data_IF_809648461590
#
_entry.id   IF_809648461590
#
_cell.length_a   1.000
_cell.length_b   1.000
_cell.length_c   1.000
_cell.angle_alpha   90.00
_cell.angle_beta   90.00
_cell.angle_gamma   90.00
#
_symmetry.space_group_name_H-M   'P 1'
#
loop_
_entity.id
_entity.type
_entity.pdbx_description
1 polymer ?
#
# COMPACT_ATOMS: atom_id res chain seq x y z
N UNK A 1 37.91 -7.72 27.18
CA UNK A 1 37.32 -6.72 26.94
C UNK A 1 36.79 -6.79 25.61
N UNK A 2 35.83 -7.91 25.77
CA UNK A 2 34.81 -8.05 24.32
C UNK A 2 33.80 -7.02 24.29
N UNK A 3 33.43 -5.84 23.39
CA UNK A 3 32.38 -4.85 23.43
C UNK A 3 31.28 -5.44 23.00
N UNK A 4 30.47 -5.96 24.14
CA UNK A 4 29.20 -6.35 23.42
C UNK A 4 28.60 -5.78 22.81
N UNK A 5 28.49 -5.39 21.77
CA UNK A 5 27.66 -4.62 20.92
C UNK A 5 25.90 -4.64 22.00
N UNK A 6 25.45 -3.58 22.57
CA UNK A 6 23.88 -3.32 22.72
C UNK A 6 23.11 -3.52 21.66
N UNK A 7 22.59 -4.05 21.54
CA UNK A 7 21.60 -4.65 20.66
C UNK A 7 20.37 -3.78 21.53
N UNK A 8 20.46 -2.00 21.31
CA UNK A 8 19.21 -1.44 21.34
C UNK A 8 17.69 -1.91 21.20
N UNK A 9 17.44 -2.76 21.97
CA UNK A 9 15.99 -3.33 21.97
C UNK A 9 15.28 -1.40 21.60
N UNK A 10 15.13 -1.19 20.41
CA UNK A 10 14.18 -0.16 20.03
C UNK A 10 12.47 -0.77 20.75
N UNK A 11 12.02 0.00 21.77
CA UNK A 11 11.21 0.08 22.22
C UNK A 11 9.74 -0.54 21.58
N UNK A 12 9.23 -1.95 21.71
CA UNK A 12 7.99 -1.83 20.37
C UNK A 12 7.08 -1.22 20.63
N UNK A 13 6.85 -0.12 20.03
CA UNK A 13 6.40 1.01 19.02
C UNK A 13 5.41 0.82 18.19
N UNK A 14 5.78 0.52 16.98
CA UNK A 14 5.72 0.59 16.11
C UNK A 14 4.40 -0.15 15.81
N UNK A 15 3.35 -0.06 14.74
CA UNK A 15 2.05 -0.40 14.46
C UNK A 15 2.96 -1.76 13.33
N UNK A 16 1.94 -3.21 13.22
CA UNK A 16 2.22 -3.42 12.38
C UNK A 16 0.81 -3.66 11.69
N UNK A 17 0.25 -3.21 10.34
CA UNK A 17 -1.12 -3.04 9.73
C UNK A 17 -1.20 -4.04 8.60
N UNK A 18 -2.06 -5.08 8.62
CA UNK A 18 -1.97 -5.66 7.58
C UNK A 18 -3.39 -5.05 6.77
N UNK A 19 -2.83 -5.13 5.31
CA UNK A 19 -3.72 -4.56 4.32
C UNK A 19 -4.18 -5.21 3.13
N UNK A 20 -5.55 -5.94 3.27
CA UNK A 20 -6.16 -6.72 2.35
C UNK A 20 -6.80 -5.68 1.08
N UNK A 21 -5.98 -6.08 -0.30
CA UNK A 21 -6.93 -5.55 -1.01
C UNK A 21 -8.57 -6.37 -1.75
N UNK A 22 -9.60 -5.20 -1.30
CA UNK A 22 -11.06 -6.26 -1.50
C UNK A 22 -11.51 -6.12 -2.92
N UNK A 23 -11.35 -5.00 -3.57
CA UNK A 23 -11.66 -4.91 -4.69
C UNK A 23 -11.53 -3.76 -5.48
N UNK A 24 -12.18 -3.08 -6.35
CA UNK A 24 -12.00 -1.78 -7.20
C UNK A 24 -11.75 -2.29 -9.01
N UNK A 25 -12.26 -1.45 -9.61
CA UNK A 25 -12.42 -1.20 -10.99
C UNK A 25 -13.20 -1.88 -11.23
N UNK A 26 -14.70 -2.23 -10.73
CA UNK A 26 -15.60 -2.77 -10.32
C UNK A 26 -15.63 -4.45 -10.13
N UNK A 27 -14.38 -4.69 -9.51
CA UNK A 27 -13.93 -5.91 -9.56
C UNK A 27 -14.16 -6.58 -8.12
N UNK A 28 -14.70 -7.72 -7.46
CA UNK A 28 -14.40 -8.04 -6.28
C UNK A 28 -13.34 -8.94 -6.26
N UNK A 29 -11.94 -8.93 -5.90
CA UNK A 29 -10.94 -9.94 -5.75
C UNK A 29 -10.85 -11.24 -4.36
N UNK A 30 -10.89 -12.36 -5.18
CA UNK A 30 -10.16 -13.70 -4.27
C UNK A 30 -9.36 -14.31 -5.17
N UNK A 31 -8.41 -15.19 -4.66
CA UNK A 31 -8.01 -14.59 -3.41
C UNK A 31 -7.29 -13.17 -2.93
N UNK A 32 -7.52 -12.76 -1.56
CA UNK A 32 -7.25 -10.94 -1.90
C UNK A 32 -5.52 -11.01 -1.97
N UNK A 33 -5.24 -10.10 -2.51
CA UNK A 33 -3.83 -9.52 -2.52
C UNK A 33 -3.47 -8.64 -1.20
N UNK A 34 -2.36 -8.62 -0.58
CA UNK A 34 -2.36 -8.59 0.82
C UNK A 34 -0.65 -8.01 1.16
N UNK A 35 -0.63 -7.24 2.36
CA UNK A 35 0.59 -6.80 2.44
C UNK A 35 0.74 -6.56 4.23
N UNK A 36 1.58 -6.63 4.60
CA UNK A 36 1.98 -6.39 5.76
C UNK A 36 2.65 -5.11 5.78
N UNK A 37 2.40 -3.84 6.73
CA UNK A 37 2.80 -2.88 6.71
C UNK A 37 3.54 -2.63 8.52
N UNK A 38 5.14 -1.98 9.00
CA UNK A 38 5.66 -1.38 10.04
C UNK A 38 5.54 0.50 9.41
N UNK A 39 4.44 0.85 10.67
CA UNK A 39 4.31 2.02 10.63
C UNK A 39 4.61 2.62 12.07
N UNK A 40 5.58 3.66 11.96
CA UNK A 40 4.96 4.43 13.29
C UNK A 40 3.98 5.02 13.66
N UNK A 41 3.72 5.16 14.97
CA UNK A 41 2.50 6.36 15.18
C UNK A 41 2.38 7.93 15.05
N UNK A 42 4.33 8.04 14.72
CA UNK A 42 4.02 9.57 14.48
C UNK A 42 3.97 9.49 12.89
N UNK A 43 3.85 8.70 12.60
CA UNK A 43 3.13 8.92 10.48
C UNK A 43 1.78 9.27 10.46
N UNK A 44 1.82 9.64 9.45
CA UNK A 44 0.52 11.00 9.02
C UNK A 44 -0.47 9.58 8.37
N UNK A 45 -2.13 9.72 8.29
CA UNK A 45 -2.67 9.09 7.37
C UNK A 45 -2.29 9.21 6.07
N UNK A 46 -1.85 10.34 5.67
CA UNK A 46 -1.16 10.83 4.27
C UNK A 46 -0.30 9.70 3.69
N UNK A 47 0.72 9.66 4.78
CA UNK A 47 1.75 8.70 4.57
C UNK A 47 1.44 7.26 4.37
N UNK A 48 0.72 6.68 5.08
CA UNK A 48 0.63 5.56 4.92
C UNK A 48 -0.12 5.60 3.68
N UNK A 49 -1.18 6.14 3.30
CA UNK A 49 -2.04 6.28 1.84
C UNK A 49 -0.90 6.07 0.75
N UNK A 50 0.19 6.86 0.45
CA UNK A 50 1.28 6.79 -0.17
C UNK A 50 1.58 5.82 -0.19
N UNK A 51 2.09 4.66 0.80
CA UNK A 51 2.96 3.61 1.12
C UNK A 51 1.86 2.39 0.64
N UNK A 52 0.41 2.68 0.91
CA UNK A 52 -0.49 1.42 0.63
C UNK A 52 -0.62 1.73 -1.32
N UNK A 53 -0.57 2.83 -1.89
CA UNK A 53 -0.09 2.97 -3.08
C UNK A 53 0.51 2.43 -4.06
N UNK A 54 1.68 2.97 -3.36
CA UNK A 54 3.04 2.31 -3.71
C UNK A 54 3.01 0.25 -4.02
N UNK A 55 2.53 -0.10 -2.55
CA UNK A 55 2.62 -1.45 -2.29
C UNK A 55 2.18 -2.09 -3.37
N UNK A 56 0.47 -1.65 -3.82
CA UNK A 56 -0.20 -2.12 -4.95
C UNK A 56 -0.78 -1.30 -6.15
N UNK A 57 0.81 -0.72 -6.55
CA UNK A 57 0.74 -0.17 -7.89
C UNK A 57 -0.42 0.84 -8.07
N UNK A 58 -0.44 1.89 -7.52
CA UNK A 58 -1.39 3.05 -7.31
C UNK A 58 -0.34 4.11 -8.07
N UNK A 59 -0.31 4.32 -9.19
CA UNK A 59 1.09 5.35 -9.78
C UNK A 59 0.53 6.96 -10.19
N UNK A 60 -1.54 6.67 -10.37
CA UNK A 60 -2.21 7.76 -10.80
C UNK A 60 -2.56 8.51 -9.43
N UNK A 61 -1.46 9.28 -8.59
CA UNK A 61 -2.72 9.76 -7.50
C UNK A 61 -3.12 11.21 -7.43
N UNK A 62 -3.46 11.53 -8.97
CA UNK A 62 -4.56 12.71 -8.93
C UNK A 62 -5.88 12.47 -8.40
N UNK A 63 -6.26 10.90 -8.40
CA UNK A 63 -7.65 11.00 -7.51
C UNK A 63 -7.91 10.74 -6.18
N UNK A 64 -9.04 11.57 -5.67
CA UNK A 64 -9.12 11.46 -3.92
C UNK A 64 -9.13 10.37 -3.74
N UNK A 65 -9.01 10.06 -2.52
CA UNK A 65 -8.64 9.09 -1.27
C UNK A 65 -8.95 9.31 0.00
N UNK A 66 -10.05 8.01 0.42
CA UNK A 66 -10.07 8.33 2.10
C UNK A 66 -9.84 7.34 2.73
N UNK A 67 -9.96 7.53 4.45
CA UNK A 67 -10.10 6.36 5.25
C UNK A 67 -11.22 6.61 5.98
N UNK A 68 -11.95 5.24 6.07
CA UNK A 68 -13.23 5.46 6.86
C UNK A 68 -12.74 3.96 8.40
N UNK A 69 -12.89 5.25 9.51
CA UNK A 69 -12.93 4.81 10.82
C UNK A 69 -14.48 4.18 11.13
N UNK A 70 -14.41 4.26 12.62
CA UNK A 70 -15.03 3.57 13.56
C UNK A 70 -16.11 5.18 13.58
N UNK A 71 -17.43 4.49 14.14
CA UNK A 71 -18.36 6.07 13.76
C UNK A 71 -18.33 6.73 12.86
N UNK A 72 -18.56 6.41 11.37
CA UNK A 72 -18.37 7.02 9.96
C UNK A 72 -17.10 8.20 10.43
N UNK A 73 -15.96 8.14 10.92
CA UNK A 73 -15.46 9.02 11.15
C UNK A 73 -14.35 9.10 9.73
N UNK A 74 -14.36 9.93 8.67
CA UNK A 74 -13.92 10.19 7.51
C UNK A 74 -12.32 10.44 7.81
N UNK A 75 -11.09 10.43 7.30
CA UNK A 75 -10.20 11.04 7.68
C UNK A 75 -9.70 11.11 6.13
N UNK A 76 -9.80 12.51 5.37
CA UNK A 76 -9.45 12.45 4.09
C UNK A 76 -8.88 13.82 3.85
N UNK A 77 -8.50 14.27 1.99
CA UNK A 77 -8.36 15.88 1.95
C UNK A 77 -9.75 16.73 2.20
N UNK A 78 -9.92 17.40 3.09
CA UNK A 78 -10.91 18.03 3.12
C UNK A 78 -11.70 18.95 2.67
N UNK A 79 -13.09 19.00 2.30
CA UNK A 79 -13.61 19.86 1.04
C UNK A 79 -14.27 21.07 1.86
N UNK A 80 -13.86 22.06 1.47
CA UNK A 80 -14.34 23.04 2.34
C UNK A 80 -15.69 23.67 1.78
N UNK A 81 -16.31 23.49 0.09
CA UNK A 81 -17.60 23.43 -0.17
C UNK A 81 -18.74 22.25 0.26
N UNK A 82 -18.09 21.08 0.51
CA UNK A 82 -19.25 20.03 0.88
C UNK A 82 -18.63 19.60 2.00
N UNK A 83 -17.77 19.82 2.76
CA UNK A 83 -17.66 19.17 4.10
C UNK A 83 -18.25 20.39 5.45
N UNK A 84 -18.83 19.76 6.34
CA UNK A 84 -18.75 20.44 7.46
C UNK A 84 -17.38 20.53 8.37
N UNK A 85 -17.30 21.97 8.73
CA UNK A 85 -16.26 22.15 9.73
C UNK A 85 -15.80 21.08 10.52
N UNK A 86 -15.16 20.15 10.67
CA UNK A 86 -14.81 19.22 11.55
C UNK A 86 -15.23 17.82 11.67
N UNK A 87 -16.19 17.75 10.77
CA UNK A 87 -16.48 16.18 10.13
C UNK A 87 -15.78 15.60 9.40
N UNK A 88 -14.46 15.89 8.79
CA UNK A 88 -13.42 15.17 8.45
C UNK A 88 -11.83 15.95 8.75
N UNK A 89 -11.50 14.61 9.14
CA UNK A 89 -9.98 14.61 9.45
C UNK A 89 -9.29 14.79 8.27
N UNK A 90 -8.05 16.04 8.64
CA UNK A 90 -7.24 16.08 6.98
C UNK A 90 -5.81 15.10 7.57
N UNK A 91 -5.73 14.38 6.21
CA UNK A 91 -5.07 12.74 6.18
C UNK A 91 -3.50 13.70 6.57
N UNK A 92 -2.96 14.57 6.05
CA UNK A 92 -1.93 15.01 6.32
C UNK A 92 -1.30 15.85 7.64
N UNK A 93 -2.23 16.08 8.30
CA UNK A 93 -2.07 16.21 9.49
C UNK A 93 -2.12 15.09 10.96
N UNK A 94 -3.38 14.02 10.60
CA UNK A 94 -4.02 13.41 10.92
C UNK A 94 -2.60 12.12 11.46
N UNK A 95 -2.32 12.06 12.98
CA UNK A 95 -1.62 10.74 12.88
C UNK A 95 -1.90 9.17 13.40
N UNK A 96 -1.00 8.64 12.91
CA UNK A 96 -1.58 6.91 13.43
C UNK A 96 -1.65 6.36 14.74
N UNK A 97 -1.06 7.49 15.47
CA UNK A 97 -0.75 7.26 17.00
C UNK A 97 -2.39 7.30 17.43
N UNK A 98 -3.71 7.61 17.03
CA UNK A 98 -4.70 7.30 17.14
C UNK A 98 -5.48 5.95 16.86
N UNK A 99 -4.80 5.32 16.30
CA UNK A 99 -5.01 3.90 15.88
C UNK A 99 -4.82 2.90 17.15
N UNK A 100 -5.83 1.93 17.80
CA UNK A 100 -5.67 0.79 18.45
C UNK A 100 -5.46 -0.54 17.97
N UNK A 101 -4.69 -0.94 18.88
CA UNK A 101 -4.18 -2.75 18.60
C UNK A 101 -5.65 -3.63 18.47
N UNK A 102 -5.93 -3.68 17.23
CA UNK A 102 -7.11 -4.53 16.73
C UNK A 102 -7.93 -3.93 16.08
N UNK A 103 -7.90 -2.43 15.80
CA UNK A 103 -8.51 -1.53 14.55
C UNK A 103 -8.85 -2.27 13.58
N UNK A 104 -9.79 -1.95 12.90
CA UNK A 104 -9.69 -2.42 11.37
C UNK A 104 -10.71 -0.99 10.81
N UNK A 105 -10.00 -0.70 9.94
CA UNK A 105 -10.67 0.28 9.32
C UNK A 105 -10.54 0.52 7.63
N UNK A 106 -11.04 1.16 6.84
CA UNK A 106 -11.20 0.97 5.56
C UNK A 106 -10.04 2.10 4.64
N UNK A 107 -9.42 1.72 4.32
CA UNK A 107 -8.81 2.79 3.08
C UNK A 107 -9.28 2.47 1.92
N UNK A 108 -9.71 3.98 1.03
CA UNK A 108 -10.52 3.70 -0.66
C UNK A 108 -9.74 4.91 -1.48
N UNK A 109 -8.62 4.29 -2.36
CA UNK A 109 -8.15 4.93 -3.48
C UNK A 109 -8.60 4.99 -4.42
N UNK A 110 -9.23 6.18 -5.38
CA UNK A 110 -9.78 7.14 -6.21
C UNK A 110 -11.41 6.14 -5.91
N UNK A 111 -12.36 7.57 -5.42
CA UNK A 111 -13.11 7.31 -5.01
C UNK A 111 -14.78 7.08 -6.88
N UNK A 112 -13.75 7.21 -8.12
CA UNK A 112 -14.15 6.67 -8.85
C UNK A 112 -14.37 5.45 -9.44
N UNK A 113 -13.26 4.88 -8.95
CA UNK A 113 -12.97 3.13 -9.26
C UNK A 113 -13.17 2.30 -7.98
N UNK A 114 -12.86 3.16 -6.69
CA UNK A 114 -12.99 2.43 -5.13
C UNK A 114 -12.33 1.60 -5.64
N UNK A 115 -11.10 1.88 -5.47
CA UNK A 115 -9.86 0.64 -4.90
C UNK A 115 -9.80 0.39 -3.92
N UNK A 116 -10.78 -0.72 -2.73
CA UNK A 116 -10.94 -0.83 -1.40
C UNK A 116 -9.91 -1.29 -0.88
N UNK A 117 -9.37 -1.31 0.37
CA UNK A 117 -8.49 -1.73 0.82
C UNK A 117 -9.14 -2.26 2.36
N UNK A 118 -8.77 -2.97 3.25
CA UNK A 118 -9.01 -3.58 4.48
C UNK A 118 -7.85 -3.46 5.13
N UNK A 119 -7.94 -2.79 6.58
CA UNK A 119 -6.99 -2.31 7.56
C UNK A 119 -7.07 -2.83 8.52
N UNK A 120 -5.95 -3.79 8.94
CA UNK A 120 -6.42 -4.08 10.26
C UNK A 120 -5.16 -3.92 11.50
N UNK A 121 -4.72 -3.63 12.32
CA UNK A 121 -3.91 -3.44 13.15
C UNK A 121 -3.63 -4.48 14.07
N UNK A 122 -2.48 -4.75 13.67
CA UNK A 122 -2.36 -6.18 15.25
C UNK A 122 -2.08 -5.72 16.47
N UNK A 123 -2.62 -7.02 17.09
CA UNK A 123 -2.75 -6.51 18.92
C UNK A 123 -0.90 -6.39 19.22
N UNK A 124 0.08 -6.90 18.20
CA UNK A 124 1.08 -6.71 19.18
C UNK A 124 2.31 -5.92 18.48
N UNK A 125 2.58 -4.66 18.72
CA UNK A 125 3.54 -3.58 18.57
C UNK A 125 5.21 -4.23 18.33
N UNK A 126 5.78 -4.12 17.19
CA UNK A 126 6.95 -4.51 16.49
C UNK A 126 7.87 -3.32 17.08
N UNK A 127 9.32 -4.21 16.88
CA UNK A 127 10.54 -3.73 16.87
C UNK A 127 10.44 -3.34 15.17
N UNK A 128 10.76 -1.94 14.48
CA UNK A 128 11.23 -1.95 13.21
C UNK A 128 12.58 -2.76 12.43
N UNK A 129 13.85 -2.08 13.84
CA UNK A 129 14.69 -3.25 12.96
C UNK A 129 14.99 -4.89 13.33
N UNK A 130 13.95 -5.06 14.61
CA UNK A 130 13.53 -7.16 13.94
C UNK A 130 13.16 -7.14 12.87
N UNK A 131 11.81 -6.50 12.43
CA UNK A 131 10.71 -6.74 11.69
C UNK A 131 11.06 -6.21 10.16
N UNK A 132 11.89 -5.75 10.26
CA UNK A 132 12.36 -4.75 8.51
C UNK A 132 13.71 -4.70 8.43
N UNK A 133 14.35 -4.52 9.67
CA UNK A 133 16.15 -4.88 9.37
C UNK A 133 16.29 -3.08 8.95
N UNK A 134 15.56 -2.15 9.21
CA UNK A 134 15.73 -0.44 9.14
C UNK A 134 14.43 0.39 9.72
N UNK A 135 15.02 0.89 10.22
CA UNK A 135 13.95 2.28 10.73
C UNK A 135 13.36 3.04 9.63
N UNK A 136 12.30 2.70 8.95
CA UNK A 136 12.37 3.29 8.01
C UNK A 136 11.33 4.81 7.93
N UNK A 137 11.86 5.83 6.82
CA UNK A 137 11.56 7.23 7.15
C UNK A 137 9.61 7.47 6.99
N UNK A 138 9.41 6.07 6.52
CA UNK A 138 7.69 6.34 5.94
C UNK A 138 6.83 4.85 6.38
N UNK A 139 5.75 4.33 6.48
CA UNK A 139 5.11 3.92 6.71
C UNK A 139 5.97 1.99 5.37
N UNK A 140 6.31 1.29 6.04
CA UNK A 140 7.03 0.43 4.97
C UNK A 140 6.45 -1.45 4.76
N UNK A 141 5.97 -1.62 3.50
CA UNK A 141 5.45 -2.99 3.86
C UNK A 141 6.62 -3.97 4.11
N UNK A 142 6.76 -5.39 4.71
CA UNK A 142 7.68 -6.15 5.31
C UNK A 142 7.12 -7.62 4.50
N UNK A 143 6.02 -7.67 4.45
CA UNK A 143 5.40 -9.18 4.04
C UNK A 143 4.57 -8.57 3.02
N UNK A 144 4.61 -9.77 2.27
CA UNK A 144 2.92 -9.67 1.05
C UNK A 144 2.57 -11.34 0.65
N UNK A 145 1.51 -10.65 -0.31
CA UNK A 145 1.13 -12.00 -1.10
C UNK A 145 0.07 -11.56 -2.37
N UNK A 146 -0.35 -12.27 -3.21
CA UNK A 146 -1.39 -12.20 -4.31
C UNK A 146 -0.61 -11.09 -5.56
N UNK A 147 -1.65 -11.45 -6.50
CA UNK A 147 -1.36 -10.49 -8.12
C UNK A 147 -2.18 -9.23 -7.66
N UNK A 148 -0.83 -8.31 -8.30
CA UNK A 148 -1.76 -7.07 -7.73
C UNK A 148 -2.37 -6.98 -9.09
N UNK A 149 -3.95 -6.34 -9.40
CA UNK A 149 -3.97 -5.99 -10.32
C UNK A 149 -3.75 -4.53 -11.08
N UNK A 150 -3.29 -4.41 -12.24
CA UNK A 150 -3.05 -2.92 -12.93
C UNK A 150 -4.21 -2.22 -12.50
N UNK A 151 -3.93 -0.61 -11.67
CA UNK A 151 -4.67 -0.05 -11.68
C UNK A 151 -5.94 0.57 -12.75
N UNK A 152 -5.64 0.46 -14.26
CA UNK A 152 -6.91 0.27 -15.19
C UNK A 152 -7.12 -0.71 -16.04
N UNK A 153 -6.53 -1.96 -15.27
CA UNK A 153 -6.74 -2.92 -15.22
C UNK A 153 -5.85 -3.21 -17.55
N UNK A 154 -4.72 -2.46 -17.40
CA UNK A 154 -4.21 -2.96 -18.74
C UNK A 154 -3.35 -4.24 -18.40
N UNK A 155 -2.79 -5.26 -19.56
CA UNK A 155 -2.42 -6.15 -19.19
C UNK A 155 -0.94 -5.45 -20.38
N UNK A 156 -0.51 -4.83 -20.69
CA UNK A 156 0.67 -4.36 -21.72
C UNK A 156 0.11 -2.73 -21.92
N UNK A 157 1.41 -1.71 -22.29
CA UNK A 157 1.58 -0.46 -22.37
C UNK A 157 0.37 -0.08 -23.65
N UNK A 158 0.13 -0.78 -24.43
CA UNK A 158 -0.56 -0.11 -25.52
C UNK A 158 -2.46 -1.36 -25.60
N UNK A 159 -2.25 -1.61 -24.33
CA UNK A 159 -3.98 -2.24 -24.18
C UNK A 159 -4.90 -1.30 -24.25
N UNK A 160 -5.62 -1.96 -25.11
CA UNK A 160 -7.02 -1.17 -25.25
C UNK A 160 -8.21 -1.98 -25.24
N UNK A 161 -8.05 -3.09 -24.78
CA UNK A 161 -8.79 -4.09 -24.18
C UNK A 161 -9.41 -4.50 -25.64
N UNK A 162 -9.13 -4.27 -26.19
CA UNK A 162 -9.69 -4.89 -27.83
C UNK A 162 -8.77 -5.97 -28.63
N UNK A 163 -7.32 -5.36 -28.47
CA UNK A 163 -6.46 -5.95 -29.18
C UNK A 163 -5.95 -6.94 -28.46
N UNK A 164 -5.91 -8.12 -29.44
CA UNK A 164 -5.38 -9.54 -28.80
C UNK A 164 -3.88 -9.14 -28.51
N UNK A 165 -3.46 -10.02 -26.72
CA UNK A 165 -1.76 -10.06 -26.80
C UNK A 165 -1.14 -10.49 -27.73
N UNK A 166 0.27 -9.68 -28.12
CA UNK A 166 1.00 -10.12 -28.96
C UNK A 166 2.02 -11.45 -28.80
N UNK A 167 2.61 -12.04 -29.78
CA UNK A 167 3.12 -13.05 -29.47
C UNK A 167 4.40 -12.66 -28.95
N UNK A 168 4.90 -13.75 -27.80
CA UNK A 168 6.17 -13.92 -27.39
C UNK A 168 7.05 -13.50 -27.89
N UNK A 169 7.79 -12.72 -28.48
CA UNK A 169 9.45 -12.54 -28.63
C UNK A 169 10.35 -13.65 -28.14
N UNK A 170 9.76 -14.56 -26.82
CA UNK A 170 10.62 -15.42 -26.14
C UNK A 170 12.12 -14.57 -25.67
N UNK A 171 12.08 -13.34 -25.52
CA UNK A 171 13.39 -12.49 -25.16
C UNK A 171 14.17 -12.03 -26.38
N UNK A 172 14.08 -12.36 -27.23
CA UNK A 172 14.86 -11.84 -28.78
C UNK A 172 15.29 -10.40 -29.03
N UNK A 173 13.56 -9.83 -28.44
CA UNK A 173 13.31 -8.19 -28.80
C UNK A 173 14.24 -7.55 -27.66
N UNK A 174 14.83 -8.04 -26.26
CA UNK A 174 15.67 -7.65 -25.44
C UNK A 174 17.35 -7.83 -25.88
N UNK A 175 17.72 -6.14 -25.51
CA UNK A 175 19.12 -6.36 -25.73
C UNK A 175 20.15 -7.33 -25.33
N UNK A 176 21.18 -7.50 -25.78
CA UNK A 176 21.87 -8.75 -24.74
C UNK A 176 22.98 -8.47 -23.18
N UNK A 177 21.96 -7.67 -22.54
CA UNK A 177 23.28 -7.01 -21.07
C UNK A 177 22.90 -8.40 -20.57
N UNK A 178 21.88 -9.27 -20.49
CA UNK A 178 21.73 -10.84 -19.49
C UNK A 178 21.77 -11.87 -20.44
N UNK A 179 22.21 -12.65 -19.58
CA UNK A 179 22.60 -13.94 -20.50
C UNK A 179 21.05 -14.84 -20.73
N UNK A 180 20.96 -14.83 -22.48
CA UNK A 180 19.54 -15.50 -22.52
C UNK A 180 18.79 -14.43 -23.52
N UNK A 181 19.18 -12.92 -23.60
CA UNK A 181 18.23 -12.02 -24.17
C UNK A 181 18.91 -11.79 -25.49
N UNK A 182 18.22 -11.45 -26.35
CA UNK A 182 18.48 -11.01 -27.97
C UNK A 182 18.73 -12.15 -28.22
N UNK A 183 18.96 -13.61 -27.92
CA UNK A 183 18.81 -15.08 -29.00
C UNK A 183 17.80 -15.59 -29.39
N UNK A 184 17.42 -15.54 -30.58
CA UNK A 184 16.38 -16.37 -31.15
C UNK A 184 16.88 -18.11 -30.92
N UNK A 185 16.76 -18.79 -29.96
CA UNK A 185 16.61 -20.02 -30.01
C UNK A 185 15.96 -20.37 -31.63
N UNK A 186 17.06 -21.66 -31.98
CA UNK A 186 15.98 -22.02 -33.41
C UNK A 186 15.74 -23.60 -32.94
#
# INVERSE_FOLDING_TARGET
>A
MGSGGRISLMSRTWLSIRVDLIGGGGEELWPRPGRIFAAARRHTFEQLATAIDDAFARWDRHHLHEFQLDNDLRVAEPDLDFDEPGTVLDTRKTKLSQLIPGQQFVYIFDLGDCWTYLCTVGDERIDPLEAVGIEPSLPCPYWGWGTIPDQYGRCWDEDDSETPLPPDPQLADLPALYPGWGVLER
#
